data_IF_338483596549
#
_entry.id   IF_338483596549
#
_cell.length_a   1.000
_cell.length_b   1.000
_cell.length_c   1.000
_cell.angle_alpha   90.00
_cell.angle_beta   90.00
_cell.angle_gamma   90.00
#
_symmetry.space_group_name_H-M   'P 1'
#
loop_
_entity.id
_entity.type
_entity.pdbx_description
1 polymer ?
#
# COMPACT_ATOMS: atom_id res chain seq x y z
N UNK A 1 5.89 1.91 14.30
CA UNK A 1 5.31 1.30 13.40
C UNK A 1 4.28 1.88 12.63
N UNK A 2 2.77 2.00 12.38
CA UNK A 2 1.52 2.56 11.86
C UNK A 2 2.88 3.72 10.83
N UNK A 3 3.14 4.18 10.78
CA UNK A 3 3.96 5.68 9.63
C UNK A 3 4.50 5.13 8.92
N UNK A 4 5.52 4.54 9.79
CA UNK A 4 6.90 3.73 8.90
C UNK A 4 6.57 2.81 8.00
N UNK A 5 6.39 1.81 8.95
CA UNK A 5 5.92 0.53 8.03
C UNK A 5 4.88 0.84 7.36
N UNK A 6 3.77 1.26 7.76
CA UNK A 6 2.26 1.39 6.83
C UNK A 6 3.00 2.26 5.83
N UNK A 7 3.32 3.27 5.50
CA UNK A 7 4.08 3.58 3.87
C UNK A 7 4.65 2.81 3.34
N UNK A 8 5.72 1.65 3.93
CA UNK A 8 6.81 0.78 3.45
C UNK A 8 5.48 -0.24 2.67
N UNK A 9 4.67 -0.19 3.63
CA UNK A 9 3.82 -1.77 2.60
C UNK A 9 2.53 -0.91 1.71
N UNK A 10 2.47 0.65 2.10
CA UNK A 10 1.86 0.86 0.94
C UNK A 10 2.80 0.64 -0.10
N UNK A 11 3.85 0.86 -0.45
CA UNK A 11 4.84 0.91 -1.16
C UNK A 11 4.71 -0.31 -2.04
N UNK A 12 5.10 -1.02 -1.10
CA UNK A 12 5.16 -2.88 -1.37
C UNK A 12 3.79 -3.17 -1.95
N UNK A 13 2.86 -2.90 -1.83
CA UNK A 13 1.29 -3.05 -2.72
C UNK A 13 1.51 -2.48 -3.66
N UNK A 14 1.04 -1.42 -3.95
CA UNK A 14 1.58 -0.71 -5.20
C UNK A 14 2.42 -1.24 -6.15
N UNK A 15 3.60 -1.93 -5.94
CA UNK A 15 4.54 -2.82 -6.57
C UNK A 15 4.12 -4.09 -6.92
N UNK A 16 3.42 -4.55 -6.07
CA UNK A 16 2.82 -5.96 -5.85
C UNK A 16 1.52 -6.02 -6.95
N UNK A 17 0.25 -5.23 -7.02
CA UNK A 17 -0.79 -4.79 -7.54
C UNK A 17 -0.07 -4.72 -9.21
N UNK A 18 0.77 -3.51 -8.75
CA UNK A 18 1.32 -3.46 -10.65
C UNK A 18 1.49 -4.91 -11.31
N UNK A 19 2.22 -5.59 -10.88
CA UNK A 19 2.36 -6.93 -11.29
C UNK A 19 0.99 -7.48 -11.81
N UNK A 20 0.17 -7.65 -10.78
CA UNK A 20 -0.96 -8.26 -10.58
C UNK A 20 -1.36 -8.04 -11.71
N UNK A 21 -1.82 -6.94 -12.01
CA UNK A 21 -2.63 -6.10 -13.33
C UNK A 21 -1.85 -6.21 -14.94
N UNK A 22 -0.51 -6.14 -14.61
CA UNK A 22 -0.01 -6.87 -15.96
C UNK A 22 -0.16 -8.47 -16.23
N UNK A 23 -0.23 -8.77 -14.86
CA UNK A 23 -0.78 -10.24 -15.54
C UNK A 23 -1.91 -10.73 -16.56
N UNK A 24 -2.51 -10.29 -14.90
CA UNK A 24 -4.58 -9.65 -15.55
C UNK A 24 -4.35 -8.98 -17.08
N UNK A 25 -3.61 -7.97 -17.49
CA UNK A 25 -3.68 -7.78 -18.74
C UNK A 25 -3.72 -8.39 -20.15
N UNK A 26 -2.33 -9.04 -19.80
CA UNK A 26 -2.40 -10.05 -20.82
C UNK A 26 -3.42 -11.43 -20.92
N UNK A 27 -4.13 -11.48 -19.81
CA UNK A 27 -4.83 -13.24 -19.92
C UNK A 27 -5.68 -12.12 -20.46
N UNK A 28 -6.47 -11.03 -20.22
CA UNK A 28 -7.75 -10.63 -20.51
C UNK A 28 -7.43 -9.66 -22.09
N UNK A 29 -6.30 -9.76 -22.51
CA UNK A 29 -5.50 -8.92 -24.13
C UNK A 29 -6.03 -7.68 -24.15
N UNK A 30 -5.51 -6.71 -22.66
CA UNK A 30 -5.82 -5.22 -22.57
C UNK A 30 -4.93 -4.61 -21.97
N UNK A 31 -4.45 -3.04 -22.05
CA UNK A 31 -3.34 -2.83 -21.35
C UNK A 31 -3.52 -2.59 -19.51
N UNK A 32 -2.61 -2.66 -19.09
CA UNK A 32 -2.77 -2.82 -17.29
C UNK A 32 -3.29 -1.00 -17.22
N UNK A 33 -3.45 -0.28 -17.39
CA UNK A 33 -3.56 0.72 -17.72
C UNK A 33 -5.37 1.02 -17.69
N UNK A 34 -5.93 0.13 -17.88
CA UNK A 34 -7.51 0.00 -18.57
C UNK A 34 -7.74 -1.37 -17.36
N UNK A 35 -7.62 -1.36 -16.77
CA UNK A 35 -7.92 -2.32 -15.33
C UNK A 35 -7.94 -1.72 -14.15
N UNK A 36 -8.97 -2.19 -13.28
CA UNK A 36 -8.97 -1.83 -11.84
C UNK A 36 -9.64 -2.89 -11.32
N UNK A 37 -9.54 -2.82 -9.71
CA UNK A 37 -10.18 -3.68 -8.91
C UNK A 37 -11.45 -3.56 -8.49
N UNK A 38 -12.21 -4.91 -8.37
CA UNK A 38 -13.61 -3.89 -7.86
C UNK A 38 -13.89 -4.01 -5.84
N UNK A 39 -12.60 -4.69 -5.71
CA UNK A 39 -12.98 -4.59 -4.29
C UNK A 39 -13.78 -5.74 -3.41
N UNK A 40 -13.96 -6.61 -4.39
CA UNK A 40 -14.59 -7.86 -4.02
C UNK A 40 -13.82 -9.14 -4.71
N UNK A 41 -12.37 -9.19 -5.55
CA UNK A 41 -11.87 -10.24 -5.62
C UNK A 41 -11.56 -10.59 -7.22
N UNK A 42 -11.88 -9.43 -8.10
CA UNK A 42 -11.86 -9.10 -9.34
C UNK A 42 -10.79 -8.26 -10.17
N UNK A 43 -10.47 -8.48 -11.41
CA UNK A 43 -10.12 -7.39 -11.59
C UNK A 43 -10.72 -7.24 -13.12
N UNK A 44 -10.96 -5.97 -13.41
CA UNK A 44 -12.12 -5.84 -14.80
C UNK A 44 -11.66 -4.78 -15.37
N UNK A 45 -12.25 -4.82 -16.79
CA UNK A 45 -12.18 -3.62 -17.69
C UNK A 45 -12.34 -2.36 -17.40
N UNK A 46 -11.97 -1.16 -17.16
CA UNK A 46 -12.89 0.06 -16.77
C UNK A 46 -13.71 0.63 -18.21
N UNK A 47 -14.73 0.54 -17.94
CA UNK A 47 -15.88 0.60 -18.73
C UNK A 47 -16.21 -0.22 -18.99
N UNK A 48 -15.87 -1.59 -19.10
CA UNK A 48 -16.72 -2.64 -19.30
C UNK A 48 -16.42 -3.76 -18.12
N UNK A 49 -17.00 -3.92 -16.98
CA UNK A 49 -16.90 -4.50 -15.48
C UNK A 49 -17.38 -6.14 -16.46
N UNK A 50 -17.96 -6.40 -17.39
CA UNK A 50 -18.53 -8.09 -17.83
C UNK A 50 -16.98 -8.64 -18.08
N UNK A 51 -15.72 -7.74 -18.81
CA UNK A 51 -14.69 -8.22 -18.95
C UNK A 51 -14.09 -8.48 -17.36
N UNK A 52 -14.06 -9.32 -17.29
CA UNK A 52 -13.41 -9.66 -15.74
C UNK A 52 -12.46 -10.87 -15.62
N UNK A 53 -11.29 -11.12 -14.63
CA UNK A 53 -10.83 -11.97 -14.30
C UNK A 53 -10.88 -12.09 -12.54
N UNK A 54 -10.75 -13.20 -11.92
CA UNK A 54 -10.33 -13.32 -10.45
C UNK A 54 -9.65 -13.04 -10.17
N UNK A 55 -8.58 -12.58 -8.94
CA UNK A 55 -7.51 -12.37 -8.53
C UNK A 55 -7.02 -13.91 -8.34
N UNK A 56 -7.62 -14.78 -7.85
CA UNK A 56 -6.95 -16.20 -7.80
C UNK A 56 -6.35 -17.08 -9.66
N UNK A 57 -7.37 -16.49 -10.57
CA UNK A 57 -6.86 -17.17 -11.49
C UNK A 57 -5.59 -16.50 -11.92
N UNK A 58 -5.47 -14.75 -11.85
CA UNK A 58 -4.36 -14.24 -11.98
C UNK A 58 -3.28 -15.00 -11.57
N UNK A 59 -3.78 -15.25 -9.84
CA UNK A 59 -2.17 -15.76 -9.41
C UNK A 59 -1.61 -17.08 -9.79
N UNK A 60 -2.84 -18.22 -10.41
CA UNK A 60 -3.00 -18.79 -11.42
C UNK A 60 -1.54 -18.68 -12.41
N UNK A 61 -2.44 -18.21 -13.02
CA UNK A 61 -1.56 -17.46 -14.49
C UNK A 61 -0.35 -17.22 -14.03
N UNK A 62 -0.02 -16.12 -13.12
CA UNK A 62 1.33 -15.93 -12.97
C UNK A 62 2.36 -16.79 -12.25
N UNK A 63 1.83 -17.49 -11.33
CA UNK A 63 2.67 -18.63 -11.02
C UNK A 63 3.20 -19.67 -11.92
N UNK A 64 1.98 -20.69 -12.70
CA UNK A 64 1.89 -21.50 -13.23
C UNK A 64 1.82 -21.30 -15.15
N UNK A 65 1.25 -20.10 -15.50
CA UNK A 65 1.77 -20.26 -16.76
C UNK A 65 2.71 -18.95 -17.18
N UNK A 66 3.32 -18.00 -16.25
CA UNK A 66 3.88 -17.00 -16.67
C UNK A 66 5.33 -17.03 -16.11
N UNK A 67 5.57 -17.84 -15.14
CA UNK A 67 7.01 -18.21 -13.77
C UNK A 67 6.73 -16.55 -13.49
N UNK A 68 5.81 -16.07 -13.05
CA UNK A 68 5.87 -14.71 -12.42
C UNK A 68 5.45 -14.85 -10.70
N UNK A 69 6.32 -14.11 -9.92
CA UNK A 69 5.51 -13.97 -8.59
C UNK A 69 5.01 -12.52 -8.98
N UNK A 70 3.88 -12.21 -7.62
CA UNK A 70 3.14 -11.17 -8.00
C UNK A 70 4.36 -10.85 -6.23
N UNK A 71 4.94 -9.84 -6.44
CA UNK A 71 5.89 -9.03 -4.85
C UNK A 71 5.85 -8.44 -5.32
N UNK A 72 5.78 -7.54 -4.24
CA UNK A 72 6.89 -5.86 -4.22
C UNK A 72 7.01 -5.67 -2.87
N UNK A 73 8.00 -4.42 -2.96
CA UNK A 73 9.09 -4.31 -2.10
C UNK A 73 8.55 -2.68 -1.65
N UNK A 74 8.96 -2.37 -0.49
CA UNK A 74 8.97 -0.90 -0.15
C UNK A 74 9.73 -0.38 1.25
N UNK A 75 9.59 1.03 1.07
CA UNK A 75 10.76 1.37 1.82
C UNK A 75 10.24 2.64 1.91
N UNK A 76 9.74 3.07 3.41
CA UNK A 76 9.46 4.34 3.66
C UNK A 76 10.80 5.46 4.71
N UNK A 77 11.27 6.27 4.14
CA UNK A 77 12.79 6.99 4.85
C UNK A 77 12.13 8.14 4.63
N UNK A 78 12.23 9.06 5.60
CA UNK A 78 12.37 10.78 5.86
C UNK A 78 13.80 10.88 5.55
N UNK A 79 14.10 12.21 5.39
CA UNK A 79 15.39 13.02 5.29
C UNK A 79 15.43 13.45 6.69
N UNK A 80 17.01 12.96 7.03
CA UNK A 80 17.53 12.95 8.56
C UNK A 80 17.42 14.44 8.85
N UNK A 81 16.58 15.24 9.62
CA UNK A 81 17.20 16.57 10.52
C UNK A 81 17.95 16.45 11.19
N UNK A 82 19.01 17.35 10.84
CA UNK A 82 20.19 17.22 12.44
C UNK A 82 19.73 18.42 12.87
N UNK A 83 19.72 18.74 14.51
CA UNK A 83 19.73 19.92 15.40
C UNK A 83 20.64 21.07 14.87
N UNK A 84 20.04 22.18 14.57
CA UNK A 84 20.65 23.13 14.55
C UNK A 84 21.62 23.62 15.85
N UNK A 85 23.43 23.78 15.97
CA UNK A 85 24.22 24.03 16.87
C UNK A 85 23.58 24.57 18.02
N UNK A 86 23.29 25.99 17.55
CA UNK A 86 22.70 27.32 18.35
C UNK A 86 21.51 27.52 18.63
N UNK A 87 20.57 26.71 17.76
CA UNK A 87 19.22 27.06 18.35
C UNK A 87 18.75 25.32 19.09
N UNK A 88 19.36 24.80 18.23
CA UNK A 88 18.29 23.41 18.42
C UNK A 88 17.60 22.69 17.77
N UNK A 89 16.96 24.01 16.80
CA UNK A 89 15.77 23.49 16.04
C UNK A 89 15.89 22.61 15.02
N UNK A 90 15.05 21.62 14.90
CA UNK A 90 15.03 20.58 13.79
C UNK A 90 13.78 19.93 14.13
N UNK A 91 13.68 18.91 12.69
CA UNK A 91 12.08 18.72 12.72
C UNK A 91 12.25 16.97 12.89
N UNK A 92 12.25 16.16 14.20
CA UNK A 92 12.67 14.90 14.04
C UNK A 92 11.61 14.28 13.73
N UNK A 93 10.21 14.32 13.46
CA UNK A 93 9.05 13.35 13.09
C UNK A 93 8.30 14.36 11.79
N UNK A 94 7.68 13.48 11.07
CA UNK A 94 6.62 13.98 10.09
C UNK A 94 5.25 13.85 10.73
N UNK A 95 5.00 13.59 11.63
CA UNK A 95 3.52 13.74 12.11
C UNK A 95 3.28 13.47 13.92
N UNK A 96 2.65 14.72 13.83
CA UNK A 96 2.81 14.50 15.52
C UNK A 96 0.93 14.47 15.84
N UNK A 97 0.93 13.25 16.66
CA UNK A 97 0.09 13.04 17.01
C UNK A 97 -0.62 13.99 18.45
N UNK A 98 -1.63 14.37 18.90
CA UNK A 98 -2.22 15.31 19.91
C UNK A 98 -3.69 14.42 20.57
N UNK A 99 -3.41 14.84 21.91
CA UNK A 99 -4.29 14.10 22.65
C UNK A 99 -4.83 15.15 23.49
N UNK A 100 -6.06 14.93 24.20
CA UNK A 100 -6.53 15.88 25.47
C UNK A 100 -7.29 14.90 26.42
N UNK A 101 -6.51 14.59 27.41
CA UNK A 101 -7.47 13.79 28.32
C UNK A 101 -8.01 14.71 29.77
N UNK A 102 -8.94 14.55 30.48
CA UNK A 102 -9.59 14.46 31.62
C UNK A 102 -9.71 13.72 32.25
N UNK A 103 -9.34 13.02 33.73
CA UNK A 103 -9.75 12.39 34.49
C UNK A 103 -9.97 12.65 35.64
N UNK A 104 -11.51 12.46 36.50
CA UNK A 104 -11.99 12.60 37.82
C UNK A 104 -11.58 11.52 38.41
N UNK A 105 -11.03 11.18 39.58
CA UNK A 105 -11.06 10.45 40.73
C UNK A 105 -11.19 10.28 42.15
N UNK A 106 -11.64 9.37 42.63
CA UNK A 106 -12.35 9.40 44.33
C UNK A 106 -10.83 8.45 44.80
N UNK A 107 -10.37 9.25 46.04
CA UNK A 107 -9.46 8.54 47.14
C UNK A 107 -9.92 8.23 48.08
N UNK A 108 -10.00 6.77 48.36
CA UNK A 108 -10.59 6.18 49.92
C UNK A 108 -9.48 6.52 50.92
N UNK A 109 -9.60 6.82 52.14
CA UNK A 109 -8.81 7.30 53.36
C UNK A 109 -7.75 6.53 53.82
#
# INVERSE_FOLDING_TARGET
GTHRAGNAVIQAAKEARQVMLEVAAEELEVNASDLDTDGQGNIQVKGAPQKSISIFDVALSAHFKRGRSISGRGMFLIPRSYPEKETGAMKPSTCYAHACTVAEVDVDD
#
